data_IF_045389852832
#
_entry.id   IF_045389852832
#
_cell.length_a   1.000
_cell.length_b   1.000
_cell.length_c   1.000
_cell.angle_alpha   90.00
_cell.angle_beta   90.00
_cell.angle_gamma   90.00
#
_symmetry.space_group_name_H-M   'P 1'
#
loop_
_entity.id
_entity.type
_entity.pdbx_description
1 polymer ?
#
# COMPACT_ATOMS: atom_id res chain seq x y z
N UNK A 1 25.60 10.23 0.29
CA UNK A 1 24.47 9.28 -0.13
C UNK A 1 23.20 10.23 -0.23
N UNK A 2 22.80 11.56 0.03
CA UNK A 2 21.69 12.55 -0.38
C UNK A 2 22.01 13.24 -1.40
N UNK A 3 23.08 13.10 -2.26
CA UNK A 3 23.11 12.97 -3.34
C UNK A 3 22.46 12.49 -4.40
N UNK A 4 22.95 11.39 -4.12
CA UNK A 4 22.07 10.19 -5.17
C UNK A 4 20.95 10.11 -5.23
N UNK A 5 20.27 10.17 -3.94
CA UNK A 5 18.72 10.77 -3.74
C UNK A 5 18.26 11.68 -4.74
N UNK A 6 18.74 12.50 -4.65
CA UNK A 6 18.63 13.68 -5.36
C UNK A 6 18.68 13.22 -7.02
N UNK A 7 19.51 12.74 -7.60
CA UNK A 7 20.76 12.24 -8.80
C UNK A 7 18.98 11.58 -9.33
N UNK A 8 18.42 10.52 -8.22
CA UNK A 8 17.36 9.83 -8.68
C UNK A 8 16.28 10.39 -8.87
N UNK A 9 16.01 11.28 -8.23
CA UNK A 9 14.90 12.16 -8.82
C UNK A 9 14.97 13.22 -9.64
N UNK A 10 15.92 13.49 -10.22
CA UNK A 10 16.08 14.13 -10.93
C UNK A 10 15.87 13.41 -12.55
N UNK A 11 16.63 11.96 -12.45
CA UNK A 11 16.52 11.27 -13.22
C UNK A 11 15.38 11.05 -13.80
N UNK A 12 14.18 11.13 -12.85
CA UNK A 12 12.82 10.07 -13.22
C UNK A 12 11.88 11.08 -13.96
N UNK A 13 12.29 12.33 -13.86
CA UNK A 13 11.91 13.33 -15.03
C UNK A 13 10.08 13.72 -14.09
N UNK A 14 9.34 14.28 -14.58
CA UNK A 14 7.95 15.31 -14.53
C UNK A 14 6.89 14.17 -15.38
N UNK A 15 6.64 13.60 -14.39
CA UNK A 15 5.23 12.23 -15.44
C UNK A 15 5.79 10.72 -14.47
N UNK A 16 6.91 10.62 -13.63
CA UNK A 16 7.36 9.21 -13.43
C UNK A 16 5.95 8.31 -12.67
N UNK A 17 6.15 7.31 -12.65
CA UNK A 17 4.87 6.32 -12.74
C UNK A 17 5.30 6.34 -10.93
N UNK A 18 4.21 5.36 -10.33
CA UNK A 18 4.51 5.68 -9.43
C UNK A 18 5.15 5.25 -8.54
N UNK A 19 6.04 5.65 -7.30
CA UNK A 19 7.35 5.50 -7.08
C UNK A 19 7.23 4.30 -6.50
N UNK A 20 6.09 3.72 -5.80
CA UNK A 20 6.24 2.65 -4.51
C UNK A 20 6.85 1.30 -5.28
N UNK A 21 7.60 0.46 -4.86
CA UNK A 21 8.00 -1.08 -5.29
C UNK A 21 7.14 -1.89 -4.35
N UNK A 22 6.49 -2.34 -4.26
CA UNK A 22 5.98 -3.26 -3.39
C UNK A 22 6.78 -4.74 -3.59
N UNK A 23 6.96 -4.96 -4.41
CA UNK A 23 7.73 -6.01 -4.76
C UNK A 23 9.20 -6.06 -4.43
N UNK A 24 10.22 -4.88 -4.36
CA UNK A 24 11.18 -4.83 -3.78
C UNK A 24 11.15 -4.51 -2.31
N UNK A 25 10.15 -3.95 -1.61
CA UNK A 25 9.93 -3.96 -0.19
C UNK A 25 9.43 -5.31 0.70
N UNK A 26 8.74 -6.07 -0.15
CA UNK A 26 8.73 -7.69 0.27
C UNK A 26 10.00 -8.49 0.11
N UNK A 27 10.66 -7.99 -0.76
CA UNK A 27 12.24 -8.68 -0.42
C UNK A 27 12.61 -8.73 0.00
N UNK A 28 12.97 -7.32 0.68
CA UNK A 28 13.81 -6.71 1.53
C UNK A 28 13.34 -6.73 3.07
N UNK A 29 11.85 -6.99 3.32
CA UNK A 29 11.53 -7.33 4.53
C UNK A 29 11.45 -8.63 4.68
N UNK A 30 11.52 -9.61 4.26
CA UNK A 30 11.79 -10.90 4.02
C UNK A 30 13.17 -11.66 4.28
N UNK A 31 14.22 -10.95 3.64
CA UNK A 31 15.49 -10.98 4.40
C UNK A 31 15.62 -10.04 5.61
N UNK A 32 15.22 -9.62 6.16
CA UNK A 32 14.83 -8.70 7.39
C UNK A 32 14.71 -9.73 8.44
N UNK A 33 13.05 -10.42 8.00
CA UNK A 33 12.86 -11.10 9.08
C UNK A 33 13.97 -12.79 8.97
N UNK A 34 14.53 -12.89 8.30
CA UNK A 34 15.32 -14.31 7.91
C UNK A 34 16.30 -13.81 9.00
N UNK A 35 16.83 -12.67 8.68
CA UNK A 35 18.26 -12.28 9.91
C UNK A 35 17.91 -11.66 11.41
N UNK A 36 16.48 -11.56 11.83
CA UNK A 36 16.32 -11.15 12.67
C UNK A 36 16.12 -11.89 13.59
N UNK A 37 17.25 -11.70 14.71
CA UNK A 37 17.61 -12.09 15.82
C UNK A 37 17.30 -11.14 17.56
N UNK A 38 17.20 -12.22 18.54
CA UNK A 38 16.84 -11.67 20.00
C UNK A 38 14.94 -11.21 20.00
N UNK A 39 15.03 -10.17 20.88
CA UNK A 39 13.36 -10.10 21.59
C UNK A 39 12.79 -8.84 21.10
N UNK A 40 13.51 -8.22 20.10
CA UNK A 40 12.86 -6.90 19.55
C UNK A 40 11.87 -7.16 18.69
N UNK A 41 10.26 -6.83 18.65
CA UNK A 41 9.22 -7.26 18.04
C UNK A 41 9.64 -7.10 16.46
N UNK A 42 9.79 -7.95 15.52
CA UNK A 42 9.89 -8.10 13.98
C UNK A 42 8.90 -6.61 13.30
N UNK A 43 8.00 -6.52 14.17
CA UNK A 43 6.34 -5.72 13.70
C UNK A 43 7.04 -4.49 14.00
N UNK A 44 7.56 -4.15 15.12
CA UNK A 44 7.77 -2.78 14.92
C UNK A 44 9.53 -2.53 14.29
N UNK A 45 10.05 -3.30 14.12
CA UNK A 45 10.89 -3.24 12.96
C UNK A 45 10.81 -2.96 11.63
N UNK A 46 9.40 -3.83 10.99
CA UNK A 46 8.99 -3.31 9.43
C UNK A 46 8.24 -2.30 9.81
N UNK A 47 7.88 -1.50 10.62
CA UNK A 47 6.97 -0.18 10.38
C UNK A 47 8.32 0.95 10.82
N UNK A 48 9.55 0.78 11.00
CA UNK A 48 10.57 1.62 11.05
C UNK A 48 10.86 1.95 9.80
N UNK A 49 10.97 0.75 9.28
CA UNK A 49 11.52 0.41 7.78
C UNK A 49 10.25 1.27 6.52
N UNK A 50 8.91 0.53 6.60
CA UNK A 50 7.92 1.19 6.05
C UNK A 50 8.13 2.95 6.36
N UNK A 51 8.16 3.54 7.43
CA UNK A 51 9.04 4.81 7.69
C UNK A 51 9.74 6.13 6.45
N UNK A 52 10.51 4.96 6.87
CA UNK A 52 12.27 5.09 5.89
C UNK A 52 11.80 5.26 4.56
N UNK A 53 11.15 4.31 3.77
CA UNK A 53 10.72 3.60 2.50
C UNK A 53 10.00 5.15 2.10
N UNK A 54 9.29 5.45 2.68
CA UNK A 54 8.21 6.01 2.81
C UNK A 54 8.32 7.45 2.18
N UNK A 55 9.37 7.70 3.41
CA UNK A 55 10.00 9.37 3.31
C UNK A 55 11.47 9.90 2.37
N UNK A 56 12.06 8.04 1.65
CA UNK A 56 13.01 8.04 0.90
C UNK A 56 11.86 8.45 -0.43
N UNK A 57 10.93 7.22 -0.76
CA UNK A 57 10.32 7.71 -1.69
C UNK A 57 9.44 8.65 -1.86
N UNK A 58 8.91 9.76 -1.41
CA UNK A 58 8.50 11.00 -1.12
C UNK A 58 9.57 11.96 -1.62
N UNK A 59 11.03 11.67 -1.27
CA UNK A 59 12.20 12.74 -1.64
C UNK A 59 12.06 12.57 -3.29
N UNK A 60 11.86 10.92 -3.77
CA UNK A 60 11.97 10.78 -4.93
C UNK A 60 10.51 11.12 -5.87
N UNK A 61 9.71 11.18 -5.55
CA UNK A 61 8.29 11.69 -6.01
C UNK A 61 7.62 11.61 -5.50
N UNK A 62 6.35 12.44 -5.87
CA UNK A 62 5.37 12.72 -4.56
C UNK A 62 4.29 11.76 -5.24
N UNK A 63 3.65 11.13 -4.14
CA UNK A 63 1.70 10.39 -4.26
C UNK A 63 1.53 10.46 -3.06
N UNK A 64 0.28 10.32 -3.26
CA UNK A 64 -0.87 10.06 -1.87
C UNK A 64 -2.02 8.95 -1.68
N UNK A 65 -2.39 9.18 -1.04
CA UNK A 65 -3.21 7.68 -0.46
C UNK A 65 -4.58 7.82 -0.55
N UNK A 66 -5.76 7.42 -1.00
CA UNK A 66 -6.74 7.54 -0.12
C UNK A 66 -7.36 6.39 0.17
N UNK A 67 -7.75 6.81 1.33
CA UNK A 67 -8.43 5.35 2.32
C UNK A 67 -9.78 5.47 2.92
N UNK A 68 -10.60 4.64 2.78
CA UNK A 68 -11.65 4.40 3.24
C UNK A 68 -11.44 4.68 4.54
N UNK A 69 -11.92 5.65 4.82
CA UNK A 69 -12.55 5.85 6.61
C UNK A 69 -13.54 6.50 6.63
N UNK A 70 -14.60 6.24 7.70
CA UNK A 70 -15.72 6.62 8.06
C UNK A 70 -15.52 7.05 9.33
N UNK A 71 -16.45 7.95 10.32
CA UNK A 71 -16.41 8.29 11.78
C UNK A 71 -16.44 6.89 12.55
N UNK A 72 -17.29 5.97 12.40
CA UNK A 72 -17.34 4.29 13.16
C UNK A 72 -15.94 3.59 12.84
N UNK A 73 -14.83 3.83 11.52
CA UNK A 73 -14.41 3.06 11.10
C UNK A 73 -12.86 3.73 10.81
N UNK A 74 -12.10 3.29 11.95
CA UNK A 74 -10.61 4.15 11.64
C UNK A 74 -9.53 3.04 11.23
N UNK A 75 -9.85 1.36 11.10
CA UNK A 75 -9.02 0.69 11.33
C UNK A 75 -8.06 0.68 9.79
N UNK A 76 -8.88 0.85 8.80
CA UNK A 76 -7.62 1.19 7.60
C UNK A 76 -7.28 2.32 7.40
N UNK A 77 -7.43 3.26 7.99
CA UNK A 77 -5.96 4.16 7.87
C UNK A 77 -5.20 4.02 8.97
N UNK A 78 -5.29 3.58 9.81
CA UNK A 78 -3.95 3.01 10.24
C UNK A 78 -2.80 1.82 10.03
N UNK A 79 -3.92 1.04 9.20
CA UNK A 79 -3.17 0.22 8.25
C UNK A 79 -2.50 0.99 7.45
N UNK A 80 -3.37 1.82 7.05
CA UNK A 80 -2.56 2.56 5.46
C UNK A 80 -1.30 3.16 6.20
N UNK A 81 -1.14 3.97 7.68
CA UNK A 81 -0.39 4.72 8.06
C UNK A 81 1.17 3.74 8.40
N UNK A 82 0.64 2.65 9.13
CA UNK A 82 1.43 1.23 9.43
C UNK A 82 2.55 0.89 8.03
N UNK A 83 1.43 0.93 7.16
CA UNK A 83 2.41 0.27 5.75
C UNK A 83 3.31 2.12 4.85
N UNK A 84 2.13 3.30 4.81
CA UNK A 84 2.96 4.23 3.97
C UNK A 84 3.47 5.12 4.41
N UNK A 85 3.21 5.15 6.27
CA UNK A 85 4.07 5.94 6.83
C UNK A 85 3.74 7.69 7.28
N UNK A 86 4.25 8.62 8.27
CA UNK A 86 3.56 9.49 8.59
C UNK A 86 3.97 10.72 7.48
N UNK A 87 4.70 10.23 6.80
CA UNK A 87 5.28 11.63 5.76
C UNK A 87 4.17 11.66 4.31
N UNK A 88 3.35 10.68 4.09
CA UNK A 88 2.82 10.40 2.52
C UNK A 88 1.17 11.02 3.39
N UNK A 89 1.19 12.08 2.44
CA UNK A 89 -0.81 12.57 2.41
C UNK A 89 -1.51 11.65 2.05
N UNK A 90 -2.58 11.43 2.91
CA UNK A 90 -3.80 10.62 3.48
C UNK A 90 -4.52 11.50 3.14
N UNK A 91 -6.37 11.27 2.53
CA UNK A 91 -7.33 11.59 2.39
C UNK A 91 -8.32 10.43 2.86
N UNK A 92 -8.90 10.62 3.87
CA UNK A 92 -10.19 9.54 4.23
C UNK A 92 -11.36 10.19 3.48
N UNK A 93 -12.21 8.88 2.67
CA UNK A 93 -13.35 8.71 2.37
C UNK A 93 -14.32 7.89 2.13
N UNK A 94 -15.94 8.24 2.32
CA UNK A 94 -16.69 7.40 3.47
C UNK A 94 -16.54 6.46 2.92
N UNK A 95 -16.77 6.68 1.65
CA UNK A 95 -17.25 4.72 0.96
C UNK A 95 -16.49 3.73 0.07
N UNK A 96 -16.29 3.35 0.17
CA UNK A 96 -15.56 2.15 -1.01
C UNK A 96 -15.37 3.04 -2.29
N UNK A 97 -16.57 2.97 -3.17
CA UNK A 97 -16.95 3.81 -4.14
C UNK A 97 -16.08 4.98 -4.69
N UNK A 98 -15.95 5.91 -3.48
CA UNK A 98 -15.81 7.03 -3.81
C UNK A 98 -14.23 7.22 -3.26
N UNK A 99 -13.71 6.15 -2.56
CA UNK A 99 -11.90 5.69 -2.68
C UNK A 99 -11.62 5.16 -3.74
N UNK A 100 -12.10 3.76 -4.36
CA UNK A 100 -11.45 3.46 -5.64
C UNK A 100 -11.58 4.84 -6.40
N UNK A 101 -12.63 5.78 -6.78
CA UNK A 101 -13.46 6.36 -7.69
C UNK A 101 -11.66 7.35 -7.74
N UNK A 102 -10.83 7.99 -6.59
CA UNK A 102 -9.74 8.24 -6.62
C UNK A 102 -8.67 8.24 -7.32
N UNK A 103 -8.61 7.11 -7.62
CA UNK A 103 -6.96 5.64 -8.30
C UNK A 103 -7.77 5.83 -9.86
N UNK A 104 -9.23 6.01 -9.99
CA UNK A 104 -9.47 5.80 -11.79
C UNK A 104 -9.51 7.27 -12.12
N UNK A 105 -9.56 8.44 -11.75
CA UNK A 105 -9.87 9.88 -11.74
C UNK A 105 -8.28 9.93 -11.68
N UNK A 106 -6.86 9.22 -11.48
CA UNK A 106 -6.05 9.98 -10.85
C UNK A 106 -5.78 11.14 -10.27
N UNK A 107 -6.31 11.02 -8.88
CA UNK A 107 -6.64 12.12 -7.54
C UNK A 107 -5.60 11.43 -6.81
N UNK A 108 -5.71 10.37 -6.56
CA UNK A 108 -4.66 10.01 -5.76
C UNK A 108 -4.32 8.05 -6.60
N UNK A 109 -3.14 8.01 -5.88
CA UNK A 109 -2.13 7.35 -6.73
C UNK A 109 -2.69 5.73 -6.02
N UNK A 110 -2.89 5.44 -4.89
CA UNK A 110 -3.38 4.58 -3.90
C UNK A 110 -3.95 4.82 -3.22
N UNK A 111 -5.51 3.82 -3.73
CA UNK A 111 -6.61 3.55 -2.61
C UNK A 111 -6.64 2.32 -1.54
N UNK A 112 -6.60 2.61 -0.73
CA UNK A 112 -6.59 1.58 0.50
C UNK A 112 -8.55 1.33 1.24
N UNK A 113 -8.29 -0.41 0.56
CA UNK A 113 -10.12 -0.99 0.84
C UNK A 113 -9.74 -1.92 1.50
N UNK A 114 -11.32 -2.34 2.21
CA UNK A 114 -10.92 -3.43 3.18
C UNK A 114 -10.66 -4.79 2.11
N UNK A 115 -10.43 -5.75 2.51
CA UNK A 115 -10.19 -7.37 1.71
C UNK A 115 -11.68 -7.52 1.23
N UNK A 116 -12.14 -7.96 0.30
CA UNK A 116 -13.49 -9.03 -0.08
C UNK A 116 -14.10 -9.93 1.14
N UNK A 117 -14.99 -9.47 1.48
CA UNK A 117 -15.81 -10.74 1.87
C UNK A 117 -16.88 -11.33 1.91
N UNK A 118 -17.07 -12.71 1.91
CA UNK A 118 -18.45 -12.86 1.24
C UNK A 118 -19.92 -12.51 1.33
N UNK A 119 -19.79 -10.88 2.29
CA UNK A 119 -20.88 -10.59 2.77
C UNK A 119 -21.14 -9.47 2.10
N UNK A 120 -20.29 -8.92 1.48
CA UNK A 120 -20.14 -7.82 1.06
C UNK A 120 -21.42 -7.69 -0.09
N UNK A 121 -21.91 -6.51 0.26
CA UNK A 121 -23.23 -5.86 -0.97
C UNK A 121 -22.43 -5.07 -2.20
N UNK A 122 -22.04 -4.60 -2.19
CA UNK A 122 -20.84 -4.19 -3.06
C UNK A 122 -19.77 -4.51 -3.80
N UNK A 123 -19.69 -5.85 -4.44
CA UNK A 123 -17.94 -6.35 -4.53
C UNK A 123 -17.39 -5.08 -5.81
N UNK A 124 -16.87 -4.70 -5.14
CA UNK A 124 -16.17 -3.53 -5.84
C UNK A 124 -14.46 -4.03 -6.30
N UNK A 125 -14.34 -5.03 -6.26
CA UNK A 125 -13.00 -5.70 -6.75
C UNK A 125 -13.41 -6.75 -8.29
N UNK A 126 -14.63 -6.20 -8.44
CA UNK A 126 -15.20 -6.83 -10.10
C UNK A 126 -14.97 -5.10 -11.02
N UNK A 127 -14.58 -4.29 -10.74
CA UNK A 127 -13.62 -3.08 -11.03
C UNK A 127 -12.69 -3.31 -11.78
N UNK A 128 -12.04 -3.83 -10.61
CA UNK A 128 -10.61 -4.12 -11.29
C UNK A 128 -10.58 -5.16 -12.25
N UNK A 129 -11.53 -6.35 -12.84
CA UNK A 129 -11.33 -6.52 -14.32
C UNK A 129 -10.72 -6.33 -15.31
N UNK A 130 -10.65 -4.68 -15.66
CA UNK A 130 -10.48 -4.48 -17.14
C UNK A 130 -9.10 -4.16 -17.33
N UNK A 131 -8.40 -4.43 -18.42
CA UNK A 131 -7.17 -5.03 -18.76
C UNK A 131 -6.56 -3.30 -18.36
N UNK A 132 -6.70 -2.04 -17.86
CA UNK A 132 -6.27 -0.67 -17.73
C UNK A 132 -6.87 -0.48 -16.82
N UNK A 133 -7.44 -1.45 -15.97
CA UNK A 133 -7.95 -1.23 -14.55
C UNK A 133 -6.93 -0.93 -13.43
N UNK A 134 -6.94 -0.42 -12.35
CA UNK A 134 -6.14 -0.17 -11.22
C UNK A 134 -6.18 -2.01 -10.49
N UNK A 135 -4.90 -2.48 -10.05
CA UNK A 135 -4.72 -3.75 -9.54
C UNK A 135 -4.81 -3.74 -8.11
N UNK A 136 -4.53 -4.67 -7.14
CA UNK A 136 -4.14 -5.17 -6.13
C UNK A 136 -2.32 -4.97 -6.18
N UNK A 137 -2.10 -4.12 -5.65
CA UNK A 137 -0.53 -4.16 -5.47
C UNK A 137 -0.16 -4.86 -4.19
N UNK A 138 -0.77 -4.78 -2.70
CA UNK A 138 -0.35 -5.30 -1.91
C UNK A 138 -1.48 -6.08 -1.01
N UNK A 139 -1.26 -6.66 0.09
CA UNK A 139 -2.31 -6.88 1.11
C UNK A 139 -1.62 -6.55 2.58
N UNK A 140 -2.84 -5.69 3.18
CA UNK A 140 -2.06 -4.45 4.58
C UNK A 140 -2.97 -5.59 5.51
N UNK A 141 -2.03 -6.02 6.60
CA UNK A 141 -0.60 -5.82 7.24
C UNK A 141 0.04 -6.07 6.34
N UNK A 142 1.33 -5.69 5.42
CA UNK A 142 2.21 -5.87 4.48
C UNK A 142 3.16 -6.99 4.94
N UNK A 143 3.78 -6.77 6.25
CA UNK A 143 4.67 -7.82 7.12
C UNK A 143 4.39 -8.19 8.56
N UNK A 144 3.19 -9.17 8.12
CA UNK A 144 2.44 -9.92 9.27
C UNK A 144 1.63 -9.25 10.03
N UNK A 145 1.17 -9.36 11.44
CA UNK A 145 0.36 -8.98 12.20
C UNK A 145 0.53 -7.57 12.23
N UNK A 146 -0.83 -6.73 11.76
CA UNK A 146 -0.65 -5.29 11.89
C UNK A 146 -0.26 -4.76 13.27
N UNK A 147 -0.54 -3.64 13.46
CA UNK A 147 -0.85 -2.59 15.05
C UNK A 147 -1.89 -3.55 15.81
N UNK A 148 -2.08 -3.48 16.83
CA UNK A 148 -3.15 -3.79 18.10
C UNK A 148 -4.24 -3.09 17.22
N UNK A 149 -4.09 -1.71 16.80
CA UNK A 149 -5.06 -0.96 16.54
C UNK A 149 -5.88 -1.46 15.29
N UNK A 150 -5.19 -2.07 14.53
CA UNK A 150 -5.81 -2.85 13.29
C UNK A 150 -7.03 -3.90 13.54
N UNK A 151 -7.15 -4.14 14.73
CA UNK A 151 -8.44 -4.98 14.79
C UNK A 151 -7.99 -6.17 14.20
N UNK A 152 -7.15 -7.13 13.21
CA UNK A 152 -6.82 -8.24 12.62
C UNK A 152 -8.24 -8.23 11.17
N UNK A 153 -8.30 -7.01 10.98
CA UNK A 153 -8.48 -6.71 9.44
C UNK A 153 -7.63 -6.76 8.78
N UNK A 154 -8.04 -7.50 7.55
CA UNK A 154 -7.31 -7.31 6.17
C UNK A 154 -7.79 -6.24 5.17
N UNK A 155 -6.49 -5.73 4.57
CA UNK A 155 -7.16 -4.50 3.70
C UNK A 155 -6.26 -4.94 2.23
N UNK A 156 -6.65 -4.16 1.20
CA UNK A 156 -5.66 -4.04 -0.18
C UNK A 156 -5.30 -2.46 -0.84
N UNK A 157 -4.37 -2.45 -0.41
CA UNK A 157 -4.02 -1.23 -1.55
C UNK A 157 -3.80 -1.39 -3.30
N UNK A 158 -4.27 -0.37 -3.75
CA UNK A 158 -5.32 -1.15 -5.28
C UNK A 158 -4.41 -0.02 -5.66
N UNK A 159 -3.48 -0.18 -7.00
CA UNK A 159 -2.80 1.19 -7.62
C UNK A 159 -2.62 0.47 -9.56
N UNK A 160 -1.98 2.06 -10.20
CA UNK A 160 -1.94 1.54 -11.53
C UNK A 160 -0.69 1.45 -11.70
N UNK A 161 -0.32 0.00 -11.00
CA UNK A 161 1.26 -0.80 -11.37
C UNK A 161 1.23 -2.09 -11.61
N UNK A 162 2.01 -2.23 -12.28
CA UNK A 162 3.04 -3.81 -12.70
C UNK A 162 3.45 -4.41 -11.70
N UNK A 163 3.23 -5.75 -10.97
CA UNK A 163 4.47 -5.81 -10.37
C UNK A 163 5.22 -6.89 -11.09
N UNK A 164 6.29 -7.35 -10.33
CA UNK A 164 6.70 -8.21 -10.64
C UNK A 164 6.77 -9.94 -10.05
N UNK A 165 6.78 -10.47 -10.08
CA UNK A 165 6.70 -11.68 -9.18
C UNK A 165 7.83 -11.63 -8.35
N UNK A 166 7.85 -12.23 -7.15
CA UNK A 166 8.79 -12.48 -6.10
C UNK A 166 8.88 -13.55 -5.43
N UNK A 167 8.33 -14.14 -6.43
CA UNK A 167 8.98 -16.30 -5.93
C UNK A 167 7.67 -16.48 -5.02
N UNK A 168 7.04 -15.78 -4.04
CA UNK A 168 5.89 -16.04 -2.93
C UNK A 168 4.76 -15.12 -3.12
N UNK A 169 4.20 -14.90 -4.29
CA UNK A 169 2.71 -14.10 -4.27
C UNK A 169 1.78 -14.83 -4.39
N UNK A 170 0.55 -13.71 -3.98
CA UNK A 170 -0.35 -14.76 -3.91
C UNK A 170 -1.09 -13.52 -4.97
N UNK A 171 -2.08 -14.32 -6.02
CA UNK A 171 -2.94 -13.53 -6.74
C UNK A 171 -4.72 -13.76 -6.52
N UNK A 172 -5.11 -12.56 -6.36
CA UNK A 172 -6.38 -12.40 -6.46
C UNK A 172 -7.53 -12.70 -7.88
N UNK A 173 -7.99 -14.29 -7.86
CA UNK A 173 -8.94 -14.42 -8.85
C UNK A 173 -10.40 -14.53 -8.98
N UNK A 174 -11.02 -13.32 -9.65
CA UNK A 174 -12.22 -13.17 -9.69
C UNK A 174 -12.65 -14.41 -10.93
N UNK A 175 -13.70 -15.19 -10.21
CA UNK A 175 -14.30 -15.92 -10.94
C UNK A 175 -16.02 -15.38 -11.61
N UNK A 176 -16.89 -15.11 -12.35
CA UNK A 176 -17.74 -14.94 -12.95
C UNK A 176 -18.64 -16.17 -12.79
#
# INVERSE_FOLDING_TARGET
RWDVVQYVAAAKGKGAKLPVRPTREASMLRRLAERHRGPFPFAALARMWHEMIAAFTMLQAHYSVAVLANSEEHTLWDLARDQFGSQVPMTAYPTVRDTLAQVFEDRHQIAVLPAPRESDDDPWWVKLSGANAPKVIMRLPFAGVGSVRGQMQDAFAVARLKLKPTGSDRTLVLIE
#
